data_IF_179493072744
#
_entry.id   IF_179493072744
#
_cell.length_a   1.000
_cell.length_b   1.000
_cell.length_c   1.000
_cell.angle_alpha   90.00
_cell.angle_beta   90.00
_cell.angle_gamma   90.00
#
_symmetry.space_group_name_H-M   'P 1'
#
loop_
_entity.id
_entity.type
_entity.pdbx_description
1 polymer ?
#
# COMPACT_ATOMS: atom_id res chain seq x y z
N UNK A 1 -14.41 -0.50 -31.28
CA UNK A 1 -15.34 -1.02 -30.36
C UNK A 1 -14.23 -0.49 -28.77
N UNK A 2 -14.89 0.80 -28.31
CA UNK A 2 -13.91 1.31 -27.50
C UNK A 2 -14.21 0.81 -26.00
N UNK A 3 -13.16 0.02 -25.86
CA UNK A 3 -13.40 -0.44 -24.26
C UNK A 3 -13.59 0.72 -23.70
N UNK A 4 -14.24 1.40 -22.91
CA UNK A 4 -14.41 2.13 -21.67
C UNK A 4 -14.24 1.50 -20.54
N UNK A 5 -12.69 2.28 -20.26
CA UNK A 5 -12.23 1.53 -18.96
C UNK A 5 -12.72 2.05 -17.97
N UNK A 6 -13.74 1.08 -17.42
CA UNK A 6 -14.43 2.14 -16.20
C UNK A 6 -13.18 2.23 -14.75
N UNK A 7 -12.73 3.18 -14.69
CA UNK A 7 -12.13 3.43 -13.36
C UNK A 7 -13.14 3.74 -12.41
N UNK A 8 -12.02 3.06 -11.13
CA UNK A 8 -12.72 2.78 -9.98
C UNK A 8 -13.43 4.36 -9.35
N UNK A 9 -14.59 4.09 -8.33
CA UNK A 9 -15.09 4.90 -7.27
C UNK A 9 -14.14 5.06 -6.36
N UNK A 10 -14.42 6.18 -5.86
CA UNK A 10 -13.37 6.26 -4.74
C UNK A 10 -14.27 5.10 -3.84
N UNK A 11 -15.31 5.05 -3.51
CA UNK A 11 -15.86 3.64 -2.60
C UNK A 11 -15.41 3.00 -2.65
N UNK A 12 -15.21 2.08 -4.47
CA UNK A 12 -14.46 1.15 -4.46
C UNK A 12 -13.39 0.95 -3.71
N UNK A 13 -11.97 1.90 -4.26
CA UNK A 13 -10.90 2.53 -3.43
C UNK A 13 -10.70 2.10 -2.06
N UNK A 14 -11.40 2.78 -1.30
CA UNK A 14 -11.82 2.78 0.01
C UNK A 14 -12.13 1.44 0.68
N UNK A 15 -13.10 0.56 -0.09
CA UNK A 15 -13.54 -0.48 0.44
C UNK A 15 -12.39 -1.42 0.24
N UNK A 16 -11.53 -1.29 -0.51
CA UNK A 16 -10.29 -2.49 -1.04
C UNK A 16 -9.19 -1.98 -0.07
N UNK A 17 -8.96 -0.93 0.29
CA UNK A 17 -8.22 -0.70 1.27
C UNK A 17 -8.61 -0.87 2.67
N UNK A 18 -9.58 -0.46 2.98
CA UNK A 18 -9.80 -1.44 4.75
C UNK A 18 -9.48 -2.94 4.33
N UNK A 19 -10.35 -3.26 3.13
CA UNK A 19 -10.17 -4.87 3.28
C UNK A 19 -8.49 -5.81 3.33
N UNK A 20 -7.94 -4.58 2.38
CA UNK A 20 -6.10 -4.92 2.72
C UNK A 20 -5.80 -4.52 4.50
N UNK A 21 -6.49 -3.51 4.81
CA UNK A 21 -6.10 -3.05 6.31
C UNK A 21 -6.44 -4.17 7.17
N UNK A 22 -7.53 -4.54 7.11
CA UNK A 22 -7.79 -5.78 7.78
C UNK A 22 -7.59 -6.92 8.10
N UNK A 23 -6.60 -7.24 6.60
CA UNK A 23 -5.76 -8.74 6.30
C UNK A 23 -4.59 -8.21 7.05
N UNK A 24 -4.00 -7.06 6.94
CA UNK A 24 -2.61 -6.25 7.74
C UNK A 24 -2.68 -6.91 9.36
N UNK A 25 -3.92 -6.40 10.12
CA UNK A 25 -4.41 -6.20 11.04
C UNK A 25 -4.51 -7.87 11.88
N UNK A 26 -4.72 -8.66 10.79
CA UNK A 26 -5.37 -10.43 11.32
C UNK A 26 -3.72 -11.01 11.34
N UNK A 27 -2.72 -10.92 10.40
CA UNK A 27 -1.61 -10.90 10.05
C UNK A 27 -0.63 -10.61 11.32
N UNK A 28 -0.69 -9.56 11.47
CA UNK A 28 0.48 -8.31 12.21
C UNK A 28 0.12 -8.42 13.77
N UNK A 29 -0.61 -9.73 14.06
CA UNK A 29 -0.66 -9.98 15.68
C UNK A 29 0.89 -10.06 16.61
N UNK A 30 1.58 -9.87 16.01
CA UNK A 30 3.13 -10.39 15.92
C UNK A 30 3.85 -9.58 16.44
N UNK A 31 4.10 -8.34 15.69
CA UNK A 31 5.26 -7.22 15.95
C UNK A 31 4.61 -6.31 16.97
N UNK A 32 5.20 -6.48 18.34
CA UNK A 32 5.41 -5.92 19.23
C UNK A 32 6.01 -4.13 18.86
N UNK A 33 5.07 -3.01 18.73
CA UNK A 33 5.68 -2.11 17.88
C UNK A 33 6.04 -1.10 19.38
N UNK A 34 7.53 -0.45 18.75
CA UNK A 34 8.22 0.26 19.80
C UNK A 34 7.34 1.51 20.87
N UNK A 35 7.44 1.35 21.68
CA UNK A 35 6.90 2.13 22.50
C UNK A 35 6.51 3.86 21.95
N UNK A 36 5.66 4.40 21.71
CA UNK A 36 5.22 5.87 20.99
C UNK A 36 5.65 5.56 19.68
N UNK A 37 5.40 4.30 18.84
CA UNK A 37 5.07 4.27 17.80
C UNK A 37 3.90 4.54 17.27
N UNK A 38 3.50 5.59 16.24
CA UNK A 38 2.27 5.42 16.04
C UNK A 38 2.18 5.69 14.26
N UNK A 39 1.17 4.53 13.62
CA UNK A 39 0.85 4.06 12.74
C UNK A 39 -0.24 4.51 11.71
N UNK A 40 0.03 4.52 10.28
CA UNK A 40 -0.85 5.27 9.35
C UNK A 40 -0.83 4.80 8.16
N UNK A 41 -1.83 4.34 7.57
CA UNK A 41 -2.44 4.04 6.18
C UNK A 41 -2.36 4.54 5.00
N UNK A 42 -1.79 4.67 3.93
CA UNK A 42 -2.34 5.00 3.21
C UNK A 42 -2.74 4.22 1.38
N UNK A 43 -3.43 5.04 0.96
CA UNK A 43 -3.73 4.38 0.01
C UNK A 43 -3.23 4.84 -1.49
N UNK A 44 -3.80 4.71 -3.42
CA UNK A 44 -3.39 5.20 -4.45
C UNK A 44 -3.76 6.79 -4.35
N UNK A 45 -5.10 7.09 -3.65
CA UNK A 45 -5.43 8.58 -3.78
C UNK A 45 -5.03 9.56 -2.44
N UNK A 46 -3.90 8.57 -1.42
CA UNK A 46 -2.95 9.61 -1.19
C UNK A 46 -1.98 10.62 -1.57
N UNK A 47 -1.74 11.63 -1.25
CA UNK A 47 -0.20 12.53 -2.09
C UNK A 47 1.11 12.09 -1.44
N UNK A 48 1.59 11.47 -2.73
CA UNK A 48 2.72 10.70 -2.88
C UNK A 48 2.71 9.28 -2.53
N UNK A 49 1.53 8.83 -2.84
CA UNK A 49 1.32 7.31 -3.01
C UNK A 49 0.14 6.79 -4.35
N UNK A 50 0.77 7.90 -5.37
CA UNK A 50 -0.18 7.61 -6.60
C UNK A 50 0.15 6.40 -7.50
N UNK A 51 1.48 6.20 -7.08
CA UNK A 51 1.95 4.90 -8.29
C UNK A 51 1.71 3.45 -7.33
N UNK A 52 0.99 3.59 -6.22
CA UNK A 52 0.56 1.93 -5.53
C UNK A 52 -1.08 2.04 -6.62
N UNK A 53 -0.93 0.87 -6.77
CA UNK A 53 -2.44 0.02 -7.59
C UNK A 53 -3.50 -0.13 -6.80
N UNK A 54 -4.73 0.19 -6.63
CA UNK A 54 -6.04 -0.06 -6.48
C UNK A 54 -6.05 -1.37 -5.33
N UNK A 55 -6.24 -1.32 -3.84
CA UNK A 55 -6.28 -1.82 -2.52
C UNK A 55 -4.77 -2.65 -2.11
N UNK A 56 -3.84 -2.04 -2.45
CA UNK A 56 -2.32 -2.03 -1.92
C UNK A 56 -2.57 -0.71 -1.27
N UNK A 57 -1.85 -1.09 0.00
CA UNK A 57 -1.63 0.20 1.10
C UNK A 57 -0.23 -0.13 1.85
N UNK A 58 0.29 1.24 1.63
CA UNK A 58 1.42 1.66 2.52
C UNK A 58 1.54 1.80 4.11
N UNK A 59 1.79 0.93 4.53
CA UNK A 59 2.03 1.39 6.38
C UNK A 59 3.11 2.34 6.90
N UNK A 60 2.96 3.68 7.11
CA UNK A 60 3.78 4.24 7.98
C UNK A 60 3.95 4.68 9.36
N UNK A 61 4.83 4.17 9.57
CA UNK A 61 5.63 3.82 11.20
C UNK A 61 6.24 4.97 11.70
N UNK A 62 5.75 6.36 11.90
CA UNK A 62 6.30 7.43 12.93
C UNK A 62 7.06 6.36 14.26
N UNK A 63 8.04 6.66 14.55
CA UNK A 63 9.16 6.19 15.23
C UNK A 63 9.37 7.82 16.72
N UNK A 64 9.50 7.02 17.82
CA UNK A 64 10.13 8.20 19.07
C UNK A 64 10.74 9.43 17.88
N UNK A 65 12.19 8.59 17.64
CA UNK A 65 12.76 9.58 17.10
C UNK A 65 12.52 10.67 16.02
N UNK A 66 11.30 10.36 15.79
CA UNK A 66 10.89 11.40 14.55
C UNK A 66 11.04 10.54 12.80
N UNK A 67 11.76 9.71 12.68
CA UNK A 67 11.84 8.63 11.49
C UNK A 67 10.89 8.27 11.36
N UNK A 68 10.57 8.19 10.12
CA UNK A 68 9.17 7.34 9.62
C UNK A 68 9.90 6.35 8.86
N UNK A 69 9.15 5.03 8.81
CA UNK A 69 9.92 3.56 8.22
C UNK A 69 8.40 3.37 7.31
N UNK A 70 8.62 2.99 6.10
CA UNK A 70 7.35 2.60 5.20
C UNK A 70 7.54 1.15 5.13
N UNK A 71 6.20 0.64 4.83
CA UNK A 71 5.85 -0.84 4.13
C UNK A 71 4.93 -0.91 3.24
N UNK A 72 4.91 -1.68 2.44
CA UNK A 72 3.82 -1.92 1.89
C UNK A 72 2.94 -3.52 1.92
N UNK A 73 1.51 -3.64 0.99
CA UNK A 73 1.35 -4.69 1.60
C UNK A 73 0.41 -4.78 0.41
N UNK A 74 0.17 -5.58 -0.63
CA UNK A 74 -0.72 -6.03 -1.37
C UNK A 74 -2.00 -6.42 -1.03
N UNK A 75 -3.13 -6.65 -2.16
CA UNK A 75 -4.49 -6.75 -1.33
C UNK A 75 -4.54 -8.46 -0.67
N UNK A 76 -3.91 -9.35 -0.86
CA UNK A 76 -3.71 -10.21 0.00
C UNK A 76 -3.33 -10.16 1.47
N UNK A 77 -2.84 -8.46 1.70
CA UNK A 77 -1.93 -8.64 3.16
C UNK A 77 -0.38 -9.25 2.99
N UNK A 78 0.10 -9.72 1.76
CA UNK A 78 1.59 -9.51 1.33
C UNK A 78 2.17 -8.47 2.06
N UNK A 79 3.30 -8.89 2.70
CA UNK A 79 4.23 -7.76 3.32
C UNK A 79 5.68 -7.42 2.07
N UNK A 80 5.87 -6.17 2.05
CA UNK A 80 6.77 -5.80 1.07
C UNK A 80 7.85 -4.33 1.76
N UNK A 81 8.83 -4.58 2.06
CA UNK A 81 9.63 -4.27 2.45
C UNK A 81 10.37 -2.58 2.04
N UNK A 82 10.16 -2.43 1.11
CA UNK A 82 10.76 -1.26 0.60
C UNK A 82 9.54 -0.80 -1.09
N UNK A 83 9.18 0.37 -1.59
CA UNK A 83 9.11 0.76 -2.87
C UNK A 83 9.71 0.01 -4.09
N UNK A 84 10.67 -0.20 -4.26
CA UNK A 84 11.67 -1.00 -5.34
C UNK A 84 10.81 -2.85 -5.15
N UNK A 85 10.88 -3.13 -4.14
CA UNK A 85 9.91 -4.39 -3.74
C UNK A 85 8.75 -4.50 -4.62
N UNK A 86 7.84 -3.50 -3.98
CA UNK A 86 6.91 -3.32 -4.59
C UNK A 86 7.06 -3.19 -6.26
N UNK A 87 7.47 -2.37 -7.14
CA UNK A 87 7.80 -2.37 -8.10
C UNK A 87 8.36 -3.40 -8.49
N UNK A 88 9.28 -4.20 -8.33
CA UNK A 88 10.11 -5.72 -8.80
C UNK A 88 9.14 -6.44 -9.00
N UNK A 89 8.32 -6.75 -8.23
CA UNK A 89 6.78 -7.51 -7.97
C UNK A 89 5.35 -7.03 -9.34
N UNK A 90 5.66 -5.65 -9.36
CA UNK A 90 4.70 -5.43 -10.20
C UNK A 90 4.79 -4.98 -12.00
N UNK A 91 6.65 -5.34 -12.17
CA UNK A 91 6.76 -5.40 -13.31
C UNK A 91 7.24 -7.27 -13.79
N UNK A 92 7.22 -7.63 -12.60
CA UNK A 92 7.24 -9.60 -12.93
C UNK A 92 5.94 -10.24 -13.66
N UNK A 93 5.03 -9.61 -12.49
CA UNK A 93 3.61 -10.09 -12.54
C UNK A 93 3.25 -9.24 -13.97
N UNK A 94 2.86 -8.34 -14.20
CA UNK A 94 2.12 -7.11 -15.53
C UNK A 94 2.92 -6.89 -16.18
N UNK A 95 3.94 -6.38 -16.39
CA UNK A 95 5.09 -6.14 -17.25
C UNK A 95 4.86 -4.23 -17.21
N UNK A 96 4.71 -4.14 -15.99
CA UNK A 96 4.67 -2.72 -15.66
C UNK A 96 5.58 -1.76 -16.07
N UNK A 97 5.84 -0.87 -16.66
CA UNK A 97 7.26 0.05 -16.64
C UNK A 97 6.89 1.34 -15.82
N UNK A 98 6.99 1.93 -14.68
CA UNK A 98 7.00 3.13 -14.38
C UNK A 98 7.63 3.92 -15.01
N UNK A 99 6.83 4.78 -15.67
CA UNK A 99 7.31 5.95 -16.02
C UNK A 99 7.59 7.43 -14.66
N UNK A 100 8.63 7.66 -14.67
CA UNK A 100 9.28 8.49 -13.85
C UNK A 100 8.90 10.13 -14.46
N UNK A 101 7.99 10.68 -13.86
CA UNK A 101 7.32 11.51 -14.39
C UNK A 101 7.74 13.09 -13.87
#
# INVERSE_FOLDING_TARGET
MERSSRKLSLEQIEAMTHATINKIHFSNVRERLRHGTTVTYHDCTAAGYGWLLPGWVAEERRVQSGRIYRYYYDPNGSFYESQQKVLEFLERLWGIIVLDT
#
